data_IF_368870521570
#
_entry.id   IF_368870521570
#
_cell.length_a   1.000
_cell.length_b   1.000
_cell.length_c   1.000
_cell.angle_alpha   90.00
_cell.angle_beta   90.00
_cell.angle_gamma   90.00
#
_symmetry.space_group_name_H-M   'P 1'
#
loop_
_entity.id
_entity.type
_entity.pdbx_description
1 polymer ?
#
# COMPACT_ATOMS: atom_id res chain seq x y z
N UNK A 1 -5.35 40.03 16.49
CA UNK A 1 -6.26 40.11 14.96
C UNK A 1 -5.02 40.33 14.10
N UNK A 2 -5.50 39.63 13.37
CA UNK A 2 -4.84 40.23 11.80
C UNK A 2 -5.00 38.97 10.82
N UNK A 3 -6.15 38.97 9.99
CA UNK A 3 -6.46 37.75 9.07
C UNK A 3 -6.17 38.37 7.79
N UNK A 4 -4.78 36.81 7.47
CA UNK A 4 -4.06 36.78 6.49
C UNK A 4 -5.25 36.09 5.34
N UNK A 5 -5.80 37.20 4.23
CA UNK A 5 -6.86 36.57 3.72
C UNK A 5 -6.36 35.82 2.34
N UNK A 6 -6.65 34.58 2.27
CA UNK A 6 -6.23 33.68 1.08
C UNK A 6 -6.80 33.62 -0.08
N UNK A 7 -6.71 33.91 -1.23
CA UNK A 7 -7.01 34.39 -2.90
C UNK A 7 -6.95 33.00 -3.33
N UNK A 8 -7.58 32.08 -3.48
CA UNK A 8 -8.03 30.63 -4.54
C UNK A 8 -8.09 31.40 -5.92
N UNK A 9 -7.24 31.46 -7.09
CA UNK A 9 -7.68 31.31 -8.20
C UNK A 9 -8.11 29.85 -9.05
N UNK A 10 -9.15 29.80 -8.66
CA UNK A 10 -9.66 28.81 -9.25
C UNK A 10 -9.95 29.42 -11.52
N UNK A 11 -8.76 28.52 -11.83
CA UNK A 11 -9.01 28.45 -13.27
C UNK A 11 -9.26 26.95 -13.90
N UNK A 12 -10.38 27.19 -14.43
CA UNK A 12 -11.04 25.96 -14.86
C UNK A 12 -10.30 25.95 -16.55
N UNK A 13 -9.42 24.78 -16.93
CA UNK A 13 -9.33 25.06 -18.52
C UNK A 13 -10.01 23.60 -18.61
N UNK A 14 -11.29 23.58 -19.29
CA UNK A 14 -12.01 22.62 -20.33
C UNK A 14 -11.11 22.56 -21.52
N UNK A 15 -10.29 21.54 -22.28
CA UNK A 15 -9.85 21.07 -23.25
C UNK A 15 -10.79 19.94 -23.92
N UNK A 16 -11.54 20.16 -24.61
CA UNK A 16 -11.93 18.76 -25.40
C UNK A 16 -11.14 18.72 -26.26
N UNK A 17 -11.42 17.25 -26.28
CA UNK A 17 -10.91 16.75 -27.84
C UNK A 17 -9.70 16.20 -28.83
N UNK A 18 -9.07 15.22 -28.59
CA UNK A 18 -9.15 14.17 -30.05
C UNK A 18 -8.62 13.38 -30.09
N UNK A 19 -9.88 12.44 -30.76
CA UNK A 19 -9.81 10.70 -31.01
C UNK A 19 -8.64 10.86 -32.14
N UNK A 20 -7.87 9.77 -31.99
CA UNK A 20 -6.93 9.45 -32.74
C UNK A 20 -7.59 8.02 -33.56
N UNK A 21 -8.01 8.06 -34.41
CA UNK A 21 -8.40 6.98 -35.39
C UNK A 21 -7.40 6.55 -35.87
N UNK A 22 -6.96 5.64 -36.09
CA UNK A 22 -5.81 4.73 -37.04
C UNK A 22 -4.79 3.72 -37.15
N UNK A 23 -4.34 2.85 -36.72
CA UNK A 23 -3.53 1.65 -37.13
C UNK A 23 -3.45 0.40 -37.51
N UNK A 24 -3.38 0.89 -38.65
CA UNK A 24 -3.33 -0.69 -40.00
C UNK A 24 -4.57 -1.94 -39.29
N UNK A 25 -5.09 -2.29 -40.35
CA UNK A 25 -5.57 -3.04 -40.51
C UNK A 25 -4.75 -4.80 -41.04
N UNK A 26 -4.70 -5.44 -40.41
CA UNK A 26 -3.70 -7.00 -40.90
C UNK A 26 -3.60 -7.92 -39.28
N UNK A 27 -5.15 -8.67 -38.53
CA UNK A 27 -4.58 -9.33 -37.74
C UNK A 27 -5.96 -10.38 -37.23
N UNK A 28 -6.93 -9.89 -38.37
CA UNK A 28 -8.07 -10.60 -38.07
C UNK A 28 -8.96 -11.03 -39.10
N UNK A 29 -8.14 -12.11 -39.89
CA UNK A 29 -8.76 -13.03 -41.24
C UNK A 29 -8.10 -14.33 -40.92
N UNK A 30 -8.09 -14.77 -39.62
CA UNK A 30 -8.14 -16.01 -39.34
C UNK A 30 -8.74 -16.86 -38.40
N UNK A 31 -9.84 -16.78 -38.28
CA UNK A 31 -10.65 -17.65 -37.54
C UNK A 31 -12.61 -17.92 -38.37
N UNK A 32 -12.07 -18.36 -39.46
CA UNK A 32 -12.95 -19.68 -39.88
C UNK A 32 -12.66 -20.48 -41.01
N UNK A 33 -12.09 -21.51 -40.61
CA UNK A 33 -13.03 -23.07 -41.01
C UNK A 33 -12.18 -23.95 -40.79
N UNK A 34 -13.34 -24.86 -39.58
CA UNK A 34 -13.81 -25.98 -39.97
C UNK A 34 -12.47 -26.71 -38.78
N UNK A 35 -13.45 -27.74 -37.79
CA UNK A 35 -13.22 -28.89 -38.02
C UNK A 35 -12.86 -29.26 -36.48
N UNK A 36 -13.59 -29.92 -35.58
CA UNK A 36 -13.37 -30.73 -34.27
C UNK A 36 -13.77 -32.04 -34.83
N UNK A 37 -12.24 -33.32 -34.56
CA UNK A 37 -13.13 -34.03 -33.33
C UNK A 37 -12.01 -34.38 -32.62
N UNK A 38 -11.72 -34.94 -31.26
CA UNK A 38 -11.26 -35.92 -30.28
C UNK A 38 -11.49 -37.20 -31.04
N UNK A 39 -10.44 -38.09 -30.16
CA UNK A 39 -9.67 -38.85 -29.31
C UNK A 39 -8.66 -39.71 -29.03
N UNK A 40 -7.91 -40.04 -28.25
CA UNK A 40 -7.43 -41.07 -27.12
C UNK A 40 -6.11 -41.89 -28.03
N UNK A 41 -4.65 -42.12 -27.43
CA UNK A 41 -4.29 -43.19 -26.37
C UNK A 41 -2.86 -43.07 -26.57
N UNK A 42 -2.25 -43.12 -25.50
CA UNK A 42 -1.09 -43.43 -25.66
C UNK A 42 0.43 -43.24 -24.64
N UNK A 43 0.39 -43.37 -23.45
CA UNK A 43 1.53 -44.16 -22.55
C UNK A 43 2.92 -43.53 -22.06
N UNK A 44 3.79 -43.07 -21.42
CA UNK A 44 4.73 -44.16 -20.92
C UNK A 44 5.88 -42.98 -20.30
N UNK A 45 6.23 -42.74 -19.10
CA UNK A 45 7.34 -42.49 -17.87
C UNK A 45 8.72 -40.97 -18.03
N UNK A 46 8.44 -40.69 -17.09
CA UNK A 46 9.40 -40.20 -16.18
C UNK A 46 10.99 -40.05 -16.68
N UNK A 47 11.24 -38.84 -15.90
CA UNK A 47 12.36 -38.45 -15.41
C UNK A 47 12.40 -37.11 -14.97
N UNK A 48 12.85 -37.40 -13.11
CA UNK A 48 12.85 -36.36 -12.42
C UNK A 48 14.72 -36.44 -11.86
N UNK A 49 15.08 -35.35 -11.90
CA UNK A 49 14.85 -34.44 -10.63
C UNK A 49 15.88 -33.10 -11.19
N UNK A 50 15.61 -32.10 -11.16
CA UNK A 50 16.25 -30.95 -10.34
C UNK A 50 15.48 -30.08 -10.31
N UNK A 51 15.04 -29.64 -9.05
CA UNK A 51 15.52 -28.03 -8.31
C UNK A 51 15.40 -27.17 -9.06
N UNK A 52 14.66 -26.44 -9.23
CA UNK A 52 14.78 -24.67 -9.45
C UNK A 52 14.28 -24.67 -7.85
N UNK A 53 15.67 -23.86 -7.31
CA UNK A 53 15.41 -23.11 -6.01
C UNK A 53 15.20 -21.37 -6.19
N UNK A 54 13.70 -21.73 -5.48
CA UNK A 54 13.16 -20.73 -5.28
C UNK A 54 13.65 -19.57 -4.43
N UNK A 55 14.86 -18.89 -4.78
CA UNK A 55 15.51 -18.17 -4.16
C UNK A 55 14.78 -16.97 -3.59
N UNK A 56 14.22 -17.15 -2.67
CA UNK A 56 13.76 -15.71 -1.63
C UNK A 56 14.63 -15.55 -2.03
N UNK A 57 14.34 -13.91 -2.67
CA UNK A 57 15.64 -13.19 -2.92
C UNK A 57 14.77 -11.90 -1.89
N UNK A 58 15.06 -11.96 -1.20
CA UNK A 58 15.06 -10.67 0.66
C UNK A 58 15.82 -9.40 -0.11
N UNK A 59 15.33 -9.24 -1.02
CA UNK A 59 16.54 -7.71 -1.43
C UNK A 59 15.92 -6.45 -0.69
N UNK A 60 16.20 -6.62 0.37
CA UNK A 60 16.38 -4.92 1.33
C UNK A 60 16.88 -4.27 0.16
N UNK A 61 15.97 -3.47 -0.62
CA UNK A 61 16.30 -2.15 -1.36
C UNK A 61 16.31 -1.28 -0.43
N UNK A 62 17.28 -0.95 0.55
CA UNK A 62 17.40 0.35 1.53
C UNK A 62 16.18 1.69 0.52
N UNK A 63 15.14 1.94 0.69
CA UNK A 63 13.57 2.64 -0.60
C UNK A 63 14.59 4.31 0.72
N UNK A 64 15.23 4.70 -0.33
CA UNK A 64 15.99 5.82 0.02
C UNK A 64 14.57 7.29 0.26
N UNK A 65 14.77 7.35 1.58
CA UNK A 65 13.17 8.51 2.22
C UNK A 65 14.10 9.37 2.43
N UNK A 66 13.42 10.44 2.11
CA UNK A 66 13.93 12.38 2.99
C UNK A 66 13.32 11.93 3.96
N UNK A 67 13.60 12.86 5.05
CA UNK A 67 13.04 13.45 6.37
C UNK A 67 11.82 14.45 5.71
N UNK A 68 10.68 14.62 6.25
CA UNK A 68 9.55 16.02 6.15
C UNK A 68 9.30 15.39 4.55
N UNK A 69 9.23 13.95 4.19
CA UNK A 69 8.36 13.69 2.88
C UNK A 69 6.88 13.11 3.13
N UNK A 70 6.30 12.94 2.26
CA UNK A 70 4.79 12.48 2.69
C UNK A 70 5.32 10.84 2.02
N UNK A 71 5.02 9.87 2.67
CA UNK A 71 4.73 8.50 2.14
C UNK A 71 3.50 7.70 2.71
N UNK A 72 3.38 7.24 1.82
CA UNK A 72 2.10 5.91 2.07
C UNK A 72 2.57 4.33 1.64
N UNK A 73 3.42 3.98 0.89
CA UNK A 73 3.73 2.86 0.60
C UNK A 73 4.32 1.80 1.71
N UNK A 74 3.71 0.54 1.78
CA UNK A 74 4.18 0.13 3.23
C UNK A 74 5.81 0.13 3.23
N UNK A 75 6.83 -0.16 2.09
CA UNK A 75 8.32 -0.09 2.37
C UNK A 75 8.93 1.13 2.81
N UNK A 76 8.09 2.16 1.95
CA UNK A 76 8.65 3.61 2.50
C UNK A 76 9.02 3.89 3.64
N UNK A 77 7.17 4.01 4.34
CA UNK A 77 6.66 4.09 5.41
C UNK A 77 7.51 3.51 6.52
N UNK A 78 7.79 1.86 6.47
CA UNK A 78 8.71 1.46 7.62
C UNK A 78 10.29 1.85 7.31
N UNK A 79 10.73 1.69 6.06
CA UNK A 79 12.17 2.70 5.78
C UNK A 79 12.49 4.24 6.92
N UNK A 80 10.93 5.06 6.04
CA UNK A 80 10.86 6.30 7.44
C UNK A 80 11.06 6.15 9.08
N UNK A 81 10.44 4.91 9.26
CA UNK A 81 10.06 4.92 10.80
C UNK A 81 11.43 4.38 11.00
N UNK A 82 12.40 3.28 10.36
CA UNK A 82 13.47 2.80 10.87
C UNK A 82 14.48 3.96 10.90
N UNK A 83 14.41 4.59 9.98
CA UNK A 83 15.42 6.09 9.43
C UNK A 83 15.10 7.30 11.08
N UNK A 84 14.00 7.46 11.46
CA UNK A 84 13.69 8.78 11.78
C UNK A 84 12.93 8.67 13.50
N UNK A 85 12.41 7.47 13.18
CA UNK A 85 11.99 6.92 14.99
C UNK A 85 10.60 7.77 14.86
N UNK A 86 10.04 8.36 13.56
CA UNK A 86 8.84 8.99 13.69
C UNK A 86 8.13 8.51 12.22
N UNK A 87 6.46 9.16 12.15
CA UNK A 87 5.80 8.69 11.00
C UNK A 87 5.95 9.68 9.89
N UNK A 88 5.99 9.46 9.11
CA UNK A 88 5.94 10.63 7.92
C UNK A 88 4.45 11.40 8.26
N UNK A 89 5.14 12.92 8.12
CA UNK A 89 4.48 14.06 8.07
C UNK A 89 2.20 14.15 7.61
N UNK A 90 2.79 13.35 6.79
CA UNK A 90 0.97 13.11 6.61
C UNK A 90 0.36 11.90 7.17
N UNK A 91 0.64 11.51 8.26
CA UNK A 91 -0.14 11.00 9.17
C UNK A 91 -0.35 11.41 10.42
N UNK A 92 -1.75 10.95 10.08
CA UNK A 92 -2.81 11.55 11.72
C UNK A 92 -3.15 10.44 12.73
N UNK A 93 -3.42 11.01 13.69
CA UNK A 93 -3.71 9.77 14.78
C UNK A 93 -5.69 10.14 14.79
N UNK A 94 -6.38 9.41 15.00
CA UNK A 94 -7.22 8.52 15.07
C UNK A 94 -8.46 10.09 15.03
N UNK A 95 -7.96 10.74 16.67
CA UNK A 95 -8.09 12.18 17.33
C UNK A 95 -8.50 13.07 16.26
N UNK A 96 -7.01 13.30 15.74
CA UNK A 96 -6.66 14.71 15.08
C UNK A 96 -7.27 14.52 13.87
N UNK A 97 -7.83 13.36 13.01
CA UNK A 97 -8.43 13.32 11.65
C UNK A 97 -9.59 13.48 11.87
N UNK A 98 -10.10 12.86 13.34
CA UNK A 98 -11.48 13.10 13.71
C UNK A 98 -12.02 14.22 13.90
N UNK A 99 -11.18 15.21 14.51
CA UNK A 99 -11.32 16.72 14.74
C UNK A 99 -11.31 18.03 13.36
N UNK A 100 -10.37 17.15 12.67
CA UNK A 100 -10.85 17.61 10.74
C UNK A 100 -12.05 17.47 10.31
N UNK A 101 -12.83 16.28 10.43
CA UNK A 101 -13.90 16.00 10.12
C UNK A 101 -13.77 14.24 9.92
N UNK A 102 -13.16 14.04 10.18
CA UNK A 102 -12.84 12.67 9.30
C UNK A 102 -14.10 11.46 9.93
N UNK A 103 -14.40 10.60 9.69
CA UNK A 103 -15.73 9.95 9.72
C UNK A 103 -15.84 8.23 9.13
N UNK A 104 -15.10 7.39 9.86
CA UNK A 104 -14.87 6.30 9.11
C UNK A 104 -15.76 5.81 8.30
N UNK A 105 -16.59 5.44 8.60
CA UNK A 105 -18.28 5.27 8.02
C UNK A 105 -18.47 5.84 6.76
N UNK A 106 -17.97 7.07 6.62
CA UNK A 106 -18.10 7.59 4.84
C UNK A 106 -16.78 7.70 4.15
N UNK A 107 -15.87 6.91 4.59
CA UNK A 107 -14.25 7.14 3.69
C UNK A 107 -14.34 7.91 3.44
N UNK A 108 -14.16 9.58 3.92
CA UNK A 108 -14.12 10.84 3.81
C UNK A 108 -12.26 10.96 4.42
N UNK A 109 -11.80 10.56 4.47
CA UNK A 109 -10.28 10.99 5.14
C UNK A 109 -9.28 12.44 3.95
N UNK A 110 -9.40 11.46 2.91
CA UNK A 110 -8.87 12.60 1.89
C UNK A 110 -9.70 13.91 1.25
N UNK A 111 -10.92 13.67 2.12
CA UNK A 111 -11.73 14.85 1.66
C UNK A 111 -11.91 16.32 3.15
N UNK A 112 -10.81 15.74 3.96
CA UNK A 112 -10.84 16.58 4.98
C UNK A 112 -9.27 16.83 5.52
N UNK A 113 -8.66 15.93 4.41
CA UNK A 113 -6.55 16.19 4.35
C UNK A 113 -6.23 15.95 3.60
N UNK A 114 -5.38 16.66 3.25
CA UNK A 114 -4.52 16.60 2.00
C UNK A 114 -3.54 15.18 1.70
N UNK A 115 -4.52 13.62 0.62
CA UNK A 115 -4.12 12.38 0.87
C UNK A 115 -3.44 12.14 2.24
N UNK A 116 -3.80 12.56 3.61
CA UNK A 116 -3.39 11.37 4.83
C UNK A 116 -3.56 10.43 4.87
N UNK A 117 -3.09 9.72 6.24
CA UNK A 117 -3.23 8.21 6.62
C UNK A 117 -3.59 8.33 8.20
N UNK A 118 -3.93 7.45 8.46
CA UNK A 118 -4.27 6.85 9.97
C UNK A 118 -2.86 6.41 10.44
N UNK A 119 -2.58 6.86 11.52
CA UNK A 119 -1.71 6.24 12.28
C UNK A 119 -0.88 7.16 13.37
N UNK A 120 -0.03 6.13 14.10
CA UNK A 120 0.36 6.68 15.43
C UNK A 120 -0.22 6.33 16.88
N UNK A 121 -1.36 5.68 16.90
CA UNK A 121 -2.45 5.04 18.03
C UNK A 121 -1.94 4.06 18.38
N UNK A 122 -1.97 3.64 19.30
CA UNK A 122 -1.75 2.66 20.59
C UNK A 122 -2.21 1.48 20.31
N UNK A 123 -1.23 0.38 19.83
CA UNK A 123 -1.36 -0.70 19.21
C UNK A 123 -1.07 -1.63 20.61
N UNK A 124 -2.62 -2.14 21.26
CA UNK A 124 -2.53 -3.25 22.57
C UNK A 124 -2.11 -4.55 22.32
N UNK A 125 -1.51 -5.11 21.28
CA UNK A 125 -1.36 -6.82 21.29
C UNK A 125 -1.95 -7.66 22.13
N UNK A 126 -3.37 -7.34 22.11
CA UNK A 126 -4.02 -8.38 23.30
C UNK A 126 -4.03 -9.83 22.93
N UNK A 127 -3.69 -10.21 21.10
CA UNK A 127 -3.96 -11.84 20.81
C UNK A 127 -2.30 -12.29 21.70
N UNK A 128 -1.31 -11.37 22.03
CA UNK A 128 0.10 -12.02 22.05
C UNK A 128 0.63 -12.42 21.25
N UNK A 129 -0.01 -11.89 19.66
CA UNK A 129 1.02 -12.28 18.20
C UNK A 129 2.27 -11.84 18.22
N UNK A 130 2.45 -10.52 18.89
CA UNK A 130 3.97 -9.91 18.69
C UNK A 130 4.67 -9.86 20.58
N UNK A 131 5.73 -10.08 20.33
CA UNK A 131 6.69 -10.02 21.88
C UNK A 131 6.01 -9.00 22.50
N UNK A 132 6.12 -8.91 24.13
CA UNK A 132 5.37 -7.96 25.16
C UNK A 132 6.68 -6.44 24.61
N UNK A 133 5.71 -5.70 24.50
CA UNK A 133 6.34 -4.53 24.05
C UNK A 133 5.44 -3.65 24.20
N UNK A 134 5.47 -1.91 24.04
CA UNK A 134 4.71 -0.52 23.84
C UNK A 134 4.57 -0.79 22.31
N UNK A 135 3.73 -0.78 21.63
CA UNK A 135 3.19 -0.47 20.07
C UNK A 135 2.20 0.66 20.01
N UNK A 136 2.65 0.93 18.61
CA UNK A 136 1.71 1.60 17.75
C UNK A 136 1.29 1.44 16.35
N UNK A 137 0.72 1.76 15.81
CA UNK A 137 0.33 1.24 14.46
C UNK A 137 -0.34 2.24 13.50
N UNK A 138 0.12 2.04 12.09
CA UNK A 138 -0.29 2.95 11.01
C UNK A 138 -0.73 2.63 9.71
N UNK A 139 -1.97 3.04 8.97
CA UNK A 139 -1.98 2.29 7.73
C UNK A 139 -0.93 2.76 6.99
N UNK A 140 -0.72 1.55 5.89
CA UNK A 140 -0.07 1.64 4.70
C UNK A 140 -1.45 1.35 3.09
N UNK A 141 -0.29 1.63 2.46
CA UNK A 141 -0.95 1.54 1.10
C UNK A 141 -2.32 2.15 1.17
N UNK A 142 -2.74 2.93 1.81
CA UNK A 142 -4.15 3.56 1.79
C UNK A 142 -4.44 4.83 0.12
N UNK A 143 -5.33 4.87 -0.10
CA UNK A 143 -5.80 4.75 -1.35
C UNK A 143 -6.86 6.02 -1.77
N UNK A 144 -7.59 6.47 -0.30
CA UNK A 144 -8.56 7.46 0.15
C UNK A 144 -9.59 6.02 0.17
N UNK A 145 -10.93 6.66 0.37
CA UNK A 145 -11.78 5.67 0.69
C UNK A 145 -12.17 5.82 2.31
N UNK A 146 -12.63 4.31 2.05
CA UNK A 146 -12.55 3.22 3.26
C UNK A 146 -11.10 2.80 3.46
N UNK A 147 -11.05 2.72 4.78
CA UNK A 147 -9.41 1.76 5.39
C UNK A 147 -9.08 0.79 5.17
N UNK A 148 -8.04 0.41 3.92
CA UNK A 148 -8.02 -1.27 3.83
C UNK A 148 -7.11 -2.35 4.77
N UNK A 149 -6.90 -3.18 4.74
CA UNK A 149 -6.67 -4.11 5.77
C UNK A 149 -4.78 -4.02 6.45
N UNK A 150 -4.07 -3.29 5.57
CA UNK A 150 -2.88 -3.51 5.65
C UNK A 150 -2.39 -2.34 6.62
N UNK A 151 -1.36 -2.87 7.33
CA UNK A 151 -0.57 -1.59 8.74
C UNK A 151 0.34 -1.99 9.18
N UNK A 152 1.50 -0.87 9.46
CA UNK A 152 2.74 -1.42 10.59
C UNK A 152 2.36 -1.24 11.54
N UNK A 153 2.79 -2.13 12.39
CA UNK A 153 2.73 -1.98 14.26
C UNK A 153 4.19 -1.85 14.29
N UNK A 154 4.69 -1.20 14.94
CA UNK A 154 6.18 -0.65 15.59
C UNK A 154 6.46 -0.38 16.65
N UNK A 155 6.80 -0.41 17.69
CA UNK A 155 7.33 0.03 18.86
C UNK A 155 8.77 0.93 18.78
N UNK A 156 8.67 1.41 20.07
CA UNK A 156 9.81 2.14 19.91
C UNK A 156 10.96 2.09 20.44
N UNK A 157 11.20 0.95 20.69
CA UNK A 157 12.36 0.43 20.73
C UNK A 157 13.28 -0.04 19.14
N UNK A 158 12.75 0.17 17.90
CA UNK A 158 12.79 -0.06 16.53
C UNK A 158 12.55 -1.60 15.86
N UNK A 159 11.21 -2.06 16.54
CA UNK A 159 11.07 -3.17 15.97
C UNK A 159 9.86 -2.84 15.07
N UNK A 160 9.62 -3.14 13.70
CA UNK A 160 8.80 -2.86 12.83
C UNK A 160 7.84 -4.40 11.85
N UNK A 161 7.14 -4.33 12.48
CA UNK A 161 6.20 -5.29 11.57
C UNK A 161 5.05 -5.24 10.81
N UNK A 162 4.48 -5.65 9.76
CA UNK A 162 3.88 -5.71 8.70
C UNK A 162 2.75 -6.36 8.80
N UNK A 163 0.93 -6.50 8.42
CA UNK A 163 0.22 -7.29 8.74
C UNK A 163 -0.58 -6.64 7.45
N UNK A 164 -0.55 -7.97 6.48
CA UNK A 164 -1.59 -7.82 5.63
C UNK A 164 -3.24 -7.57 5.54
N UNK A 165 -3.58 -8.45 6.50
CA UNK A 165 -4.46 -9.23 7.02
C UNK A 165 -5.62 -8.58 8.02
N UNK A 166 -4.72 -7.53 8.78
CA UNK A 166 -6.00 -6.20 9.73
C UNK A 166 -6.05 -7.19 11.00
N UNK A 167 -4.28 -7.59 11.08
CA UNK A 167 -3.75 -8.29 12.70
C UNK A 167 -3.68 -9.93 12.84
N UNK A 168 -4.05 -10.52 11.68
CA UNK A 168 -4.56 -11.66 11.33
C UNK A 168 -2.88 -12.64 11.88
N UNK A 169 -2.06 -12.05 10.80
CA UNK A 169 -0.66 -12.13 10.84
C UNK A 169 0.42 -11.27 10.76
N UNK A 170 1.61 -11.67 10.80
CA UNK A 170 2.37 -10.81 10.60
C UNK A 170 3.94 -10.56 10.34
N UNK A 171 4.65 -9.95 9.68
CA UNK A 171 5.94 -10.14 9.03
C UNK A 171 7.02 -9.12 10.18
N UNK A 172 8.11 -9.62 10.35
CA UNK A 172 9.15 -8.84 10.94
C UNK A 172 9.28 -8.28 9.76
N UNK A 173 9.65 -6.74 9.56
CA UNK A 173 10.26 -6.22 8.66
C UNK A 173 11.52 -5.24 9.14
N UNK A 174 12.26 -4.87 10.39
CA UNK A 174 13.18 -4.65 11.03
C UNK A 174 12.85 -5.00 12.51
N UNK A 175 14.07 -4.95 12.82
CA UNK A 175 14.10 -5.39 14.23
C UNK A 175 14.91 -4.44 15.30
N UNK A 176 14.34 -3.95 16.35
CA UNK A 176 14.71 -2.76 17.22
C UNK A 176 16.03 -3.30 17.74
N UNK A 177 16.64 -2.98 18.10
CA UNK A 177 18.40 -2.75 18.96
C UNK A 177 17.93 -2.81 20.84
#
# INVERSE_FOLDING_TARGET
MNRKTITNIISTLLLTGLVWLGMSSGFFDYVSSLGQPNPIDGQTSQERPSKTSEQTTTSQTENQVNYNQAYLSKDEVAAYLDQYDELPPNYLTKQEAQDLGWRPELGNLWEVTDHGAIGGDHFGNFEAKLPENEYREADVNYTGGSRNSERLVYSKDGDIYYTPDHYDSFDLLYEGD
#
